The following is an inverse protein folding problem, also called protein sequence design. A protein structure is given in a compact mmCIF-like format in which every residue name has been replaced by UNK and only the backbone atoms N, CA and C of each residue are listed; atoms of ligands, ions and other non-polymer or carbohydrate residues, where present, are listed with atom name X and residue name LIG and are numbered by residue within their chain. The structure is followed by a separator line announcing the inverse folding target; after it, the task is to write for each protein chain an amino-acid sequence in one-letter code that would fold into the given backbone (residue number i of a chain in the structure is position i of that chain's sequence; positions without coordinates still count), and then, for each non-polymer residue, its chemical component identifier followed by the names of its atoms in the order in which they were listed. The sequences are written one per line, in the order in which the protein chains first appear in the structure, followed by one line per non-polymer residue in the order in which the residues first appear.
data_IF_089053203300
#
_entry.id   IF_089053203300
#
_cell.length_a   1.000
_cell.length_b   1.000
_cell.length_c   1.000
_cell.angle_alpha   90.00
_cell.angle_beta   90.00
_cell.angle_gamma   90.00
#
_symmetry.space_group_name_H-M   'P 1'
#
loop_
_entity.id
_entity.type
_entity.pdbx_description
1 polymer ?
#
# COMPACT_ATOMS: atom_id res chain seq x y z
N UNK A 1 -10.48 6.88 26.42
CA UNK A 1 -8.38 6.57 26.55
C UNK A 1 -8.06 7.52 25.19
N UNK A 2 -7.51 8.70 25.38
CA UNK A 2 -6.63 9.27 24.03
C UNK A 2 -5.96 8.57 23.72
N UNK A 3 -5.94 8.65 22.09
CA UNK A 3 -5.08 7.78 21.19
C UNK A 3 -3.09 7.90 22.04
N UNK A 4 -2.62 7.20 21.51
CA UNK A 4 -1.19 7.72 21.67
C UNK A 4 -0.60 8.29 21.12
N UNK A 5 0.31 9.18 21.42
CA UNK A 5 1.14 10.41 20.91
C UNK A 5 1.72 9.80 19.37
N UNK A 6 1.48 10.62 18.23
CA UNK A 6 2.49 9.63 16.66
C UNK A 6 3.93 10.77 17.03
N UNK A 7 3.88 11.56 17.20
CA UNK A 7 5.26 12.45 17.83
C UNK A 7 6.64 11.60 18.87
N UNK A 8 7.74 12.05 18.64
CA UNK A 8 8.44 11.79 19.05
C UNK A 8 8.40 11.23 20.56
N UNK A 9 8.70 9.79 20.71
CA UNK A 9 8.98 9.25 22.57
C UNK A 9 10.60 9.60 23.13
N UNK A 10 9.63 9.50 24.43
CA UNK A 10 11.03 10.08 25.51
C UNK A 10 12.30 9.34 25.35
N UNK A 11 13.76 9.82 24.48
CA UNK A 11 15.03 9.60 23.95
C UNK A 11 14.80 9.30 22.80
N UNK A 12 13.35 9.47 21.87
CA UNK A 12 14.14 8.96 21.02
C UNK A 12 14.65 10.60 19.92
N UNK A 13 15.42 10.75 18.70
CA UNK A 13 16.21 11.61 18.05
C UNK A 13 15.12 12.81 16.89
N UNK A 14 14.61 13.48 17.56
CA UNK A 14 14.18 14.76 17.13
C UNK A 14 14.62 15.37 15.91
N UNK A 15 15.60 15.42 15.22
CA UNK A 15 16.51 15.87 13.99
C UNK A 15 15.44 16.05 12.96
N UNK A 16 15.44 17.42 12.25
CA UNK A 16 14.77 17.94 11.46
C UNK A 16 14.52 16.48 10.08
N UNK A 17 15.53 15.89 10.17
CA UNK A 17 15.60 14.62 8.87
C UNK A 17 14.81 13.84 9.43
N UNK A 18 14.87 13.15 10.51
CA UNK A 18 13.95 12.03 11.37
C UNK A 18 12.22 12.82 11.46
N UNK A 19 12.29 13.64 11.89
CA UNK A 19 10.67 14.14 11.76
C UNK A 19 10.33 14.46 10.61
N UNK A 20 10.95 15.18 9.29
CA UNK A 20 10.47 14.57 8.44
C UNK A 20 9.69 13.63 7.67
N UNK A 21 10.53 12.42 8.14
CA UNK A 21 10.17 11.05 7.49
C UNK A 21 8.91 10.50 8.72
N UNK A 22 8.93 11.19 9.88
CA UNK A 22 7.65 10.99 10.85
C UNK A 22 6.60 11.24 10.45
N UNK A 23 6.62 12.68 9.56
CA UNK A 23 5.59 12.96 9.72
C UNK A 23 4.73 12.70 8.16
N UNK A 24 5.22 12.47 7.04
CA UNK A 24 4.90 11.95 6.05
C UNK A 24 4.36 10.16 7.08
N UNK A 25 4.77 9.40 7.51
CA UNK A 25 4.05 8.31 7.68
C UNK A 25 3.03 8.20 8.61
N UNK A 26 2.73 9.76 9.62
CA UNK A 26 1.58 10.00 10.58
C UNK A 26 0.74 10.77 9.71
N UNK A 27 1.02 10.99 8.84
CA UNK A 27 -0.53 12.08 8.12
C UNK A 27 -1.56 11.41 7.96
N UNK A 28 -1.54 10.23 7.27
CA UNK A 28 -3.07 9.49 6.95
C UNK A 28 -3.05 8.46 8.27
N UNK A 29 -1.96 8.27 8.66
CA UNK A 29 -2.03 7.00 9.65
C UNK A 29 -2.15 7.03 11.21
N UNK A 30 -1.66 8.81 11.89
CA UNK A 30 -1.63 8.68 13.16
C UNK A 30 -0.99 8.04 13.86
N UNK A 31 -0.28 7.49 13.82
CA UNK A 31 0.40 6.03 14.48
C UNK A 31 2.27 6.16 14.16
N UNK A 32 2.62 6.17 15.54
CA UNK A 32 4.01 6.45 15.57
C UNK A 32 4.66 5.17 15.01
N UNK A 33 5.68 5.54 14.03
CA UNK A 33 6.51 4.29 12.70
C UNK A 33 7.77 3.81 13.53
N UNK A 34 7.66 2.67 13.50
CA UNK A 34 8.99 2.24 14.12
C UNK A 34 9.93 2.28 12.97
N UNK A 35 11.03 2.30 14.26
CA UNK A 35 12.26 2.90 13.39
C UNK A 35 13.22 1.29 13.10
N UNK A 36 12.68 1.01 12.41
CA UNK A 36 13.53 -0.32 12.08
C UNK A 36 13.78 -1.00 10.35
N UNK A 37 14.48 -1.87 9.98
CA UNK A 37 14.98 -1.45 8.23
C UNK A 37 13.10 -2.06 7.89
N UNK A 38 12.35 -2.84 8.00
CA UNK A 38 11.36 -2.76 7.88
C UNK A 38 10.45 -2.14 8.36
N UNK A 39 9.29 -1.51 7.41
CA UNK A 39 8.01 -0.31 7.73
C UNK A 39 7.31 -0.92 8.64
N UNK A 40 6.96 -0.39 9.75
CA UNK A 40 5.96 -0.29 10.29
C UNK A 40 5.22 1.25 11.01
N UNK A 41 3.76 1.51 10.87
CA UNK A 41 3.11 2.72 10.77
C UNK A 41 1.83 2.44 11.33
N UNK A 42 0.87 1.72 10.48
CA UNK A 42 -0.23 1.13 10.47
C UNK A 42 -1.00 1.29 9.13
N UNK A 43 -2.66 0.64 9.12
CA UNK A 43 -3.55 1.22 7.78
C UNK A 43 -3.81 2.45 7.85
N UNK A 44 -3.82 3.18 6.56
CA UNK A 44 -3.79 4.51 6.70
C UNK A 44 -5.48 5.05 6.65
N UNK A 45 -6.01 6.10 6.36
CA UNK A 45 -7.29 6.15 6.72
C UNK A 45 -8.15 6.02 5.26
N UNK A 46 -6.94 7.36 4.40
CA UNK A 46 -7.66 6.85 2.50
C UNK A 46 -7.65 5.18 2.71
N UNK A 47 -6.76 4.05 3.12
CA UNK A 47 -7.33 3.26 2.18
C UNK A 47 -8.18 2.07 3.44
N UNK A 48 -8.44 2.68 4.50
CA UNK A 48 -9.40 1.83 4.99
C UNK A 48 -10.88 2.93 4.73
N UNK A 49 -11.05 3.92 3.72
CA UNK A 49 -11.91 4.07 3.42
C UNK A 49 -12.14 3.60 1.97
N UNK A 50 -10.95 3.33 1.26
CA UNK A 50 -11.14 2.53 -0.36
C UNK A 50 -11.24 1.63 -0.26
N UNK A 51 -11.35 0.73 0.86
CA UNK A 51 -12.01 -1.10 1.55
C UNK A 51 -13.60 -0.60 1.51
N UNK A 52 -13.99 0.63 1.49
CA UNK A 52 -15.29 0.42 1.57
C UNK A 52 -16.57 1.18 0.59
N UNK A 53 -15.40 2.31 0.27
CA UNK A 53 -16.08 2.75 -1.05
C UNK A 53 -15.14 3.03 -2.39
N UNK A 54 -15.74 3.42 -3.61
CA UNK A 54 -15.27 3.20 -5.07
C UNK A 54 -14.87 1.58 -5.54
N UNK A 55 -15.96 1.20 -5.10
CA UNK A 55 -15.79 -0.66 -5.70
C UNK A 55 -16.05 -0.41 -6.83
N UNK A 56 -16.93 0.24 -7.48
CA UNK A 56 -17.38 0.30 -8.39
C UNK A 56 -16.82 1.08 -9.52
N UNK A 57 -15.51 1.68 -9.18
CA UNK A 57 -14.60 2.10 -9.98
C UNK A 57 -13.32 1.04 -10.10
N UNK A 58 -12.84 1.26 -11.46
CA UNK A 58 -11.48 0.09 -11.92
C UNK A 58 -10.62 0.26 -10.63
N UNK A 59 -10.51 1.90 -10.18
CA UNK A 59 -9.69 1.99 -8.94
C UNK A 59 -10.06 2.07 -8.17
N UNK A 60 -10.03 1.82 -6.68
CA UNK A 60 -10.97 1.93 -5.74
C UNK A 60 -9.91 3.29 -4.93
N UNK A 61 -8.70 3.15 -4.88
CA UNK A 61 -7.77 4.61 -4.73
C UNK A 61 -6.85 4.89 -6.07
N UNK A 62 -6.16 5.95 -5.96
CA UNK A 62 -5.36 6.64 -6.71
C UNK A 62 -4.46 7.01 -5.43
N UNK A 63 -3.17 6.49 -5.51
CA UNK A 63 -2.35 7.42 -4.64
C UNK A 63 -0.85 8.45 -5.30
N UNK A 64 -1.18 9.54 -5.19
CA UNK A 64 -0.09 10.93 -6.36
C UNK A 64 0.82 11.58 -5.63
N UNK A 65 1.62 11.30 -6.27
CA UNK A 65 2.69 12.58 -5.56
C UNK A 65 3.38 13.62 -6.93
N UNK A 66 4.25 14.31 -6.58
CA UNK A 66 4.85 15.62 -7.13
C UNK A 66 6.07 15.44 -7.26
N UNK A 67 6.48 14.18 -6.78
CA UNK A 67 8.03 13.76 -6.05
C UNK A 67 8.25 12.38 -6.70
N UNK A 68 8.90 12.16 -7.72
CA UNK A 68 9.71 10.73 -7.53
C UNK A 68 10.33 10.24 -6.41
N UNK A 69 10.02 8.78 -5.88
CA UNK A 69 10.42 7.24 -4.91
C UNK A 69 11.66 7.86 -5.05
N UNK A 70 12.47 8.66 -3.92
CA UNK A 70 13.69 8.14 -3.74
C UNK A 70 13.83 6.55 -2.41
N UNK A 71 14.66 5.75 -3.35
CA UNK A 71 14.98 4.44 -2.13
C UNK A 71 15.98 4.79 -0.73
N UNK A 72 17.21 6.08 -1.12
CA UNK A 72 17.81 6.47 -0.23
C UNK A 72 16.94 7.13 1.17
N UNK A 73 17.30 6.64 2.52
CA UNK A 73 17.25 6.93 3.82
C UNK A 73 18.34 6.98 4.70
N UNK A 74 19.10 8.05 5.25
CA UNK A 74 20.19 8.03 5.98
C UNK A 74 20.06 8.07 7.13
N UNK A 75 18.24 7.81 7.30
CA UNK A 75 17.86 8.50 8.78
C UNK A 75 17.58 7.34 9.71
N UNK A 76 17.72 6.10 9.20
CA UNK A 76 17.52 4.56 10.15
C UNK A 76 15.94 4.21 10.10
N UNK A 77 15.01 4.95 9.61
CA UNK A 77 13.67 4.56 9.17
C UNK A 77 13.56 4.10 7.65
N UNK A 78 12.72 3.30 7.59
CA UNK A 78 12.67 2.63 5.77
C UNK A 78 12.25 4.03 5.28
N UNK A 79 12.84 3.93 4.01
CA UNK A 79 12.44 4.45 2.62
C UNK A 79 11.33 5.00 2.34
N UNK A 80 10.35 4.07 2.89
CA UNK A 80 9.10 4.16 2.39
C UNK A 80 8.41 5.40 3.23
N UNK A 81 8.67 5.50 4.59
CA UNK A 81 8.20 6.25 5.41
C UNK A 81 8.44 7.89 4.98
N UNK A 82 9.35 7.91 3.72
CA UNK A 82 9.67 9.25 2.71
C UNK A 82 8.82 9.08 1.80
N UNK A 83 8.07 7.82 1.12
CA UNK A 83 7.80 7.85 -0.21
C UNK A 83 6.42 7.59 -0.23
N UNK A 84 6.11 7.36 0.61
CA UNK A 84 4.29 7.36 0.69
C UNK A 84 3.42 7.80 2.09
N UNK A 85 2.35 8.22 1.88
CA UNK A 85 1.44 8.60 2.73
C UNK A 85 0.11 7.65 2.83
N UNK A 86 -0.02 6.43 2.04
CA UNK A 86 -0.65 5.76 2.15
C UNK A 86 -0.46 4.12 2.29
N UNK A 87 -0.78 3.46 3.22
CA UNK A 87 -0.68 2.27 3.93
C UNK A 87 -1.74 1.29 3.29
N UNK A 88 -1.69 0.12 2.92
CA UNK A 88 -2.91 -0.78 2.85
C UNK A 88 -2.99 -1.89 3.89
N UNK A 89 -1.86 -1.70 4.51
CA UNK A 89 -1.59 -2.76 5.75
C UNK A 89 -0.21 -1.73 6.66
N UNK A 90 -0.09 -2.50 7.63
CA UNK A 90 0.58 -1.97 8.96
C UNK A 90 1.91 -1.90 8.03
N UNK A 91 2.49 -3.00 7.49
CA UNK A 91 3.72 -2.87 6.84
C UNK A 91 3.89 -2.85 5.18
N UNK A 92 2.62 -2.68 4.28
CA UNK A 92 2.73 -2.60 3.22
C UNK A 92 2.16 -1.13 2.80
N UNK A 93 3.47 -0.38 2.28
CA UNK A 93 3.17 0.95 1.57
C UNK A 93 2.90 1.03 -0.02
N UNK A 94 1.98 1.74 -0.53
CA UNK A 94 1.21 2.08 -1.71
C UNK A 94 2.10 2.68 -2.12
N UNK A 95 2.69 2.35 -3.40
CA UNK A 95 3.51 3.46 -4.49
C UNK A 95 2.66 4.50 -5.04
N UNK A 96 2.83 5.46 -4.68
CA UNK A 96 2.55 6.66 -5.30
C UNK A 96 3.14 7.09 -6.98
N UNK A 97 2.47 7.54 -7.80
CA UNK A 97 2.15 7.69 -8.96
C UNK A 97 2.42 9.23 -9.04
N UNK A 98 3.72 9.81 -9.86
CA UNK A 98 3.86 11.03 -9.97
C UNK A 98 3.71 11.27 -11.79
N UNK A 99 3.79 10.50 -12.52
CA UNK A 99 3.45 10.75 -14.11
C UNK A 99 2.06 10.76 -14.40
N UNK A 100 1.09 12.51 -14.73
CA UNK A 100 0.03 12.32 -14.88
C UNK A 100 -0.27 11.21 -16.11
N UNK A 101 0.57 11.29 -17.36
CA UNK A 101 0.44 10.55 -18.18
C UNK A 101 0.20 9.06 -17.62
N UNK A 102 0.49 8.10 -16.58
CA UNK A 102 0.66 6.88 -16.24
C UNK A 102 -1.16 6.82 -15.31
N UNK A 103 -1.50 7.63 -14.55
CA UNK A 103 -2.48 8.02 -13.93
C UNK A 103 -3.50 8.02 -15.13
N UNK A 104 -3.60 8.89 -16.19
CA UNK A 104 -4.65 8.74 -17.04
C UNK A 104 -4.83 7.38 -17.80
N UNK A 105 -3.74 7.27 -18.35
CA UNK A 105 -3.54 5.50 -18.52
C UNK A 105 -4.34 4.61 -18.34
N UNK A 106 -4.26 4.61 -16.55
CA UNK A 106 -4.52 3.42 -15.80
C UNK A 106 -6.08 3.45 -15.40
N UNK A 107 -6.35 4.79 -16.03
CA UNK A 107 -8.01 5.58 -15.22
C UNK A 107 -8.93 5.41 -16.39
N UNK A 108 -8.47 5.77 -17.35
CA UNK A 108 -9.33 5.97 -19.08
C UNK A 108 -8.87 4.70 -20.00
N UNK A 109 -7.60 4.06 -19.71
CA UNK A 109 -7.41 3.38 -20.99
C UNK A 109 -6.57 3.47 -21.53
N UNK A 110 -6.03 2.75 -22.72
CA UNK A 110 -6.70 3.47 -24.02
C UNK A 110 -8.02 3.38 -24.79
N UNK A 111 -8.89 4.12 -25.21
CA UNK A 111 -9.42 4.63 -25.73
C UNK A 111 -10.59 3.62 -25.41
N UNK A 112 -10.71 2.43 -24.60
CA UNK A 112 -12.30 1.36 -24.54
C UNK A 112 -13.53 2.17 -24.44
N UNK A 113 -14.61 1.17 -24.63
CA UNK A 113 -15.99 1.62 -24.43
C UNK A 113 -16.63 1.52 -22.94
N UNK A 114 -17.23 1.67 -22.32
CA UNK A 114 -17.93 1.54 -20.71
C UNK A 114 -18.10 -0.17 -21.00
N UNK A 115 -18.99 -1.06 -21.70
CA UNK A 115 -19.03 -1.75 -22.06
C UNK A 115 -17.60 -2.83 -22.20
N UNK A 116 -16.83 -2.50 -22.90
CA UNK A 116 -15.37 -3.40 -22.97
C UNK A 116 -14.70 -3.11 -21.71
N UNK A 117 -14.55 -2.10 -20.85
CA UNK A 117 -13.91 -1.97 -19.70
C UNK A 117 -14.42 -3.00 -18.85
N UNK A 118 -16.56 -2.95 -18.33
CA UNK A 118 -16.68 -3.50 -17.44
C UNK A 118 -16.49 -5.34 -18.09
N UNK A 119 -16.18 -5.55 -19.27
CA UNK A 119 -15.88 -7.07 -19.90
C UNK A 119 -14.51 -7.81 -19.21
N UNK A 120 -13.56 -6.68 -19.12
CA UNK A 120 -12.56 -7.08 -18.93
C UNK A 120 -12.12 -7.21 -17.65
N UNK A 121 -12.90 -6.28 -16.52
CA UNK A 121 -13.20 -6.40 -15.32
C UNK A 121 -13.95 -7.80 -15.17
N UNK A 122 -14.68 -7.75 -15.59
CA UNK A 122 -15.50 -9.66 -15.32
C UNK A 122 -14.44 -10.89 -15.84
N UNK A 123 -14.06 -10.27 -16.60
CA UNK A 123 -12.58 -11.52 -16.93
C UNK A 123 -11.56 -11.56 -16.28
N UNK A 124 -10.81 -10.40 -15.21
CA UNK A 124 -9.93 -10.18 -14.37
C UNK A 124 -10.32 -11.22 -13.27
N UNK A 125 -11.55 -10.63 -12.72
CA UNK A 125 -12.32 -11.39 -11.70
C UNK A 125 -12.72 -12.68 -11.80
N UNK A 126 -12.87 -13.41 -12.92
CA UNK A 126 -12.67 -14.96 -13.38
C UNK A 126 -11.32 -15.72 -13.41
N UNK A 127 -10.59 -14.63 -13.83
CA UNK A 127 -9.20 -15.49 -13.93
C UNK A 127 -8.43 -15.23 -12.66
N UNK A 128 -8.70 -14.13 -11.35
CA UNK A 128 -8.28 -13.97 -10.21
C UNK A 128 -9.09 -15.21 -9.71
N UNK A 129 -10.11 -15.35 -9.07
CA UNK A 129 -10.92 -16.73 -9.03
C UNK A 129 -10.41 -17.87 -9.40
N UNK A 130 -9.77 -18.46 -10.46
CA UNK A 130 -9.14 -19.28 -11.50
C UNK A 130 -7.54 -19.73 -10.95
N UNK A 131 -7.15 -18.33 -10.25
CA UNK A 131 -5.80 -19.06 -10.12
C UNK A 131 -5.82 -18.70 -7.86
N UNK A 132 -6.55 -18.18 -7.64
CA UNK A 132 -7.19 -18.58 -6.14
C UNK A 132 -7.60 -19.81 -5.82
N UNK A 133 -8.40 -20.68 -6.57
CA UNK A 133 -8.55 -21.98 -6.96
C UNK A 133 -7.43 -23.10 -7.20
N UNK A 134 -6.61 -22.54 -7.93
CA UNK A 134 -5.71 -23.50 -8.20
C UNK A 134 -4.25 -23.37 -7.16
N UNK A 135 -4.33 -21.92 -6.74
CA UNK A 135 -3.43 -21.59 -5.15
C UNK A 135 -3.86 -22.30 -3.64
N UNK A 136 -5.16 -22.41 -3.58
CA UNK A 136 -5.72 -23.37 -2.78
C UNK A 136 -5.73 -24.93 -2.81
N UNK A 137 -5.65 -25.29 -4.08
CA UNK A 137 -5.10 -26.84 -4.36
C UNK A 137 -3.69 -27.21 -3.82
N UNK A 138 -3.24 -26.36 -4.31
CA UNK A 138 -1.35 -26.33 -4.11
C UNK A 138 -1.12 -26.12 -2.91
N UNK A 139 -2.20 -25.44 -1.83
CA UNK A 139 -1.57 -25.19 -0.52
C UNK A 139 -2.18 -25.97 0.23
N UNK A 140 -3.01 -27.44 -0.35
CA UNK A 140 -3.18 -28.55 -0.03
C UNK A 140 -2.15 -29.46 0.21
N UNK A 141 -1.24 -29.41 -1.09
CA UNK A 141 0.34 -30.35 -1.47
C UNK A 141 1.07 -30.20 -0.67
N UNK A 142 1.37 -28.46 -0.28
CA UNK A 142 2.83 -27.92 0.17
C UNK A 142 2.84 -28.69 1.48
N UNK A 143 3.89 -28.72 1.74
CA UNK A 143 4.33 -28.73 3.33
C UNK A 143 4.32 -27.15 4.06
N UNK A 144 4.47 -27.35 5.38
CA UNK A 144 3.61 -26.02 6.42
C UNK A 144 4.57 -24.85 6.20
N UNK A 145 6.32 -25.17 5.91
CA UNK A 145 7.33 -23.93 5.82
C UNK A 145 6.78 -23.28 4.74
N UNK A 146 6.45 -24.40 3.45
CA UNK A 146 6.06 -23.36 2.31
C UNK A 146 4.79 -22.63 2.36
N UNK A 147 4.05 -23.51 2.93
CA UNK A 147 2.62 -22.54 2.97
C UNK A 147 2.32 -21.25 3.34
N UNK A 148 3.43 -20.36 4.47
CA UNK A 148 3.49 -20.01 5.37
C UNK A 148 4.81 -18.94 4.16
N UNK A 149 5.05 -19.19 3.03
CA UNK A 149 5.93 -18.35 2.30
C UNK A 149 4.83 -18.36 1.09
N UNK A 150 4.06 -18.84 0.31
CA UNK A 150 2.83 -18.54 -0.78
C UNK A 150 1.87 -17.42 0.24
N UNK A 151 1.51 -17.91 1.28
CA UNK A 151 0.55 -16.90 1.87
C UNK A 151 0.87 -15.75 1.60
N UNK A 152 2.11 -15.21 2.41
CA UNK A 152 2.66 -14.04 2.54
C UNK A 152 2.61 -13.55 1.10
N UNK A 153 3.24 -13.87 0.03
CA UNK A 153 3.32 -13.53 -1.57
C UNK A 153 1.57 -13.22 -2.11
N UNK A 154 0.48 -14.22 -1.32
CA UNK A 154 -0.78 -13.73 -2.02
C UNK A 154 -1.56 -13.03 -1.18
N UNK A 155 -1.24 -12.34 -0.25
CA UNK A 155 -1.71 -11.21 1.02
C UNK A 155 -1.20 -9.80 0.95
N UNK A 156 0.39 -9.74 0.03
CA UNK A 156 1.21 -9.14 0.33
C UNK A 156 0.59 -8.36 -1.66
#
# INVERSE_FOLDING_TARGET
MCHPQAGPTDGEDSGGALDHNRAVAVFLTGSHPKKTAQSYVGVSVDQVIAGKLGQDTPLPSIELSIEESSLSSDTGFSGAYRNTIAWKSPTVPLPMEHSPQVVFERLFGDGSTDAQRKARRQQSISLLDSVLNEVAGLQKELPSADRSRLSQYLEE
#
